data_IF_689342157175
#
_entry.id   IF_689342157175
#
_cell.length_a   1.000
_cell.length_b   1.000
_cell.length_c   1.000
_cell.angle_alpha   90.00
_cell.angle_beta   90.00
_cell.angle_gamma   90.00
#
_symmetry.space_group_name_H-M   'P 1'
#
loop_
_entity.id
_entity.type
_entity.pdbx_description
1 polymer ?
#
# COMPACT_ATOMS: atom_id res chain seq x y z
N UNK A 1 -6.60 -3.06 -15.25
CA UNK A 1 -5.95 -3.82 -14.35
C UNK A 1 -6.48 -2.49 -13.48
N UNK A 2 -6.09 -2.79 -12.26
CA UNK A 2 -6.76 -2.07 -10.89
C UNK A 2 -5.21 -1.03 -10.91
N UNK A 3 -5.48 0.33 -9.77
CA UNK A 3 -4.18 1.11 -9.70
C UNK A 3 -3.82 0.57 -8.64
N UNK A 4 -2.21 0.09 -8.35
CA UNK A 4 -1.91 0.03 -6.91
C UNK A 4 -1.08 1.20 -6.49
N UNK A 5 -1.29 1.67 -5.63
CA UNK A 5 -0.59 2.94 -5.10
C UNK A 5 0.12 2.64 -3.61
N UNK A 6 1.56 2.56 -3.19
CA UNK A 6 1.82 2.95 -1.74
C UNK A 6 2.94 3.73 -1.32
N UNK A 7 2.59 4.27 -0.47
CA UNK A 7 3.67 5.36 0.29
C UNK A 7 4.62 4.96 1.16
N UNK A 8 5.69 5.05 1.06
CA UNK A 8 6.81 4.51 1.83
C UNK A 8 7.86 5.87 1.86
N UNK A 9 8.87 4.84 3.48
CA UNK A 9 10.79 5.60 3.05
C UNK A 9 11.13 4.23 2.87
N UNK A 10 12.53 4.92 2.38
CA UNK A 10 13.69 4.10 2.12
C UNK A 10 14.28 3.28 3.01
N UNK A 11 14.05 3.07 4.06
CA UNK A 11 14.31 2.33 5.01
C UNK A 11 13.17 2.09 5.90
N UNK A 12 12.44 1.20 5.37
CA UNK A 12 11.17 0.63 6.06
C UNK A 12 10.90 -0.87 5.93
N UNK A 13 10.85 -1.58 7.06
CA UNK A 13 10.91 -3.32 6.76
C UNK A 13 9.84 -3.28 6.50
N UNK A 14 8.69 -2.74 6.78
CA UNK A 14 6.94 -2.86 7.18
C UNK A 14 7.14 -2.26 5.40
N UNK A 15 7.37 -1.83 5.06
CA UNK A 15 7.16 -1.26 3.40
C UNK A 15 8.09 -2.35 2.53
N UNK A 16 8.94 -2.84 2.93
CA UNK A 16 9.91 -3.43 1.81
C UNK A 16 8.91 -5.20 1.91
N UNK A 17 7.97 -5.31 3.13
CA UNK A 17 7.25 -6.47 3.49
C UNK A 17 6.17 -6.40 2.70
N UNK A 18 5.48 -5.18 2.78
CA UNK A 18 4.54 -4.94 1.76
C UNK A 18 4.67 -5.06 0.41
N UNK A 19 6.05 -4.29 -0.21
CA UNK A 19 6.44 -4.51 -1.48
C UNK A 19 6.13 -6.47 -2.17
N UNK A 20 6.86 -6.64 -0.92
CA UNK A 20 7.47 -8.27 -1.29
C UNK A 20 6.07 -9.03 -1.79
N UNK A 21 4.98 -8.55 -0.88
CA UNK A 21 3.54 -9.07 -1.37
C UNK A 21 3.38 -8.92 -2.85
N UNK A 22 3.24 -7.85 -2.59
CA UNK A 22 2.85 -6.94 -4.36
C UNK A 22 3.50 -7.80 -5.43
N UNK A 23 5.09 -7.74 -4.98
CA UNK A 23 5.35 -8.47 -5.91
C UNK A 23 5.14 -9.78 -6.74
N UNK A 24 5.20 -10.62 -4.99
CA UNK A 24 4.53 -12.04 -5.48
C UNK A 24 3.61 -12.58 -6.22
N UNK A 25 2.70 -11.44 -6.07
CA UNK A 25 1.38 -11.27 -6.80
C UNK A 25 1.66 -10.87 -8.17
N UNK A 26 2.17 -10.24 -8.41
CA UNK A 26 2.92 -10.18 -9.70
C UNK A 26 1.79 -8.47 -10.40
N UNK A 27 1.65 -8.14 -9.77
CA UNK A 27 1.11 -6.27 -10.03
C UNK A 27 1.93 -5.36 -10.12
N UNK A 28 2.07 -4.27 -10.93
CA UNK A 28 2.78 -3.37 -10.82
C UNK A 28 2.08 -2.54 -9.95
N UNK A 29 2.73 -1.70 -9.17
CA UNK A 29 2.03 -0.31 -8.15
C UNK A 29 3.48 0.75 -8.32
N UNK A 30 2.60 1.98 -7.94
CA UNK A 30 3.41 3.12 -7.92
C UNK A 30 3.92 3.47 -6.83
N UNK A 31 4.98 3.50 -6.01
CA UNK A 31 5.57 3.68 -4.94
C UNK A 31 6.22 5.28 -5.34
N UNK A 32 5.27 5.64 -3.53
CA UNK A 32 5.68 6.79 -3.21
C UNK A 32 7.16 6.85 -1.98
N UNK A 33 7.71 7.53 -2.41
CA UNK A 33 9.33 7.34 -1.17
C UNK A 33 9.12 9.10 -0.53
N UNK A 34 8.55 8.81 0.54
CA UNK A 34 7.97 10.07 1.16
C UNK A 34 8.98 10.81 2.70
N UNK A 35 10.11 10.23 2.36
CA UNK A 35 10.78 10.17 3.88
C UNK A 35 11.41 11.96 3.37
N UNK A 36 10.95 12.23 4.63
CA UNK A 36 11.31 13.69 4.91
C UNK A 36 10.82 14.50 4.12
N UNK A 37 9.63 14.04 3.90
CA UNK A 37 8.52 15.34 2.67
C UNK A 37 7.03 15.23 3.16
N UNK A 38 6.74 16.25 4.15
CA UNK A 38 6.03 16.52 5.10
C UNK A 38 4.82 17.28 4.21
N UNK A 39 4.77 17.51 2.79
CA UNK A 39 3.69 17.99 1.80
C UNK A 39 3.10 16.48 1.38
N UNK A 40 3.97 15.75 1.20
CA UNK A 40 3.57 14.54 0.65
C UNK A 40 2.86 13.61 1.42
N UNK A 41 3.02 13.98 2.71
CA UNK A 41 2.82 12.78 4.13
C UNK A 41 1.32 14.01 4.34
N UNK A 42 0.97 15.05 4.01
CA UNK A 42 0.02 15.35 4.71
C UNK A 42 -1.41 15.31 3.38
N UNK A 43 -0.99 14.93 1.98
CA UNK A 43 -1.30 14.95 0.92
C UNK A 43 -1.86 13.43 0.67
N UNK A 44 -1.09 12.13 1.53
CA UNK A 44 -1.30 10.87 1.82
C UNK A 44 -2.64 10.88 2.94
N UNK A 45 -2.54 11.55 4.23
CA UNK A 45 -3.43 11.72 4.66
C UNK A 45 -4.80 12.35 4.40
N UNK A 46 -4.45 13.58 3.33
CA UNK A 46 -5.66 14.09 2.69
C UNK A 46 -6.54 12.56 2.08
N UNK A 47 -5.75 12.12 1.68
CA UNK A 47 -6.21 10.89 0.12
C UNK A 47 -6.66 9.94 1.30
N UNK A 48 -7.30 9.89 2.48
CA UNK A 48 -8.23 9.10 3.29
C UNK A 48 -7.13 7.49 4.04
N UNK A 49 -5.70 8.34 4.53
CA UNK A 49 -5.03 7.25 5.23
C UNK A 49 -5.85 6.93 6.67
N UNK A 50 -6.94 7.53 6.64
CA UNK A 50 -7.69 7.14 8.27
C UNK A 50 -6.43 8.07 9.25
N UNK A 51 -6.39 9.02 8.66
CA UNK A 51 -5.57 10.11 9.27
C UNK A 51 -3.93 9.74 10.09
N UNK A 52 -3.77 8.42 9.88
CA UNK A 52 -2.00 7.95 9.64
C UNK A 52 -1.48 8.44 8.84
N UNK A 53 -0.21 8.64 9.87
CA UNK A 53 1.02 8.90 9.31
C UNK A 53 1.73 8.32 9.14
N UNK A 54 2.45 7.07 9.19
CA UNK A 54 2.81 5.73 9.35
C UNK A 54 2.91 5.68 7.59
N UNK A 55 4.03 4.85 7.46
CA UNK A 55 4.27 4.13 6.21
C UNK A 55 4.55 2.54 6.64
N UNK A 56 4.51 1.79 5.87
CA UNK A 56 3.65 2.25 4.26
C UNK A 56 1.76 2.47 4.44
N UNK A 57 1.41 3.07 3.11
CA UNK A 57 0.19 3.28 3.06
C UNK A 57 -0.32 2.68 1.79
N UNK A 58 -1.10 1.92 1.90
CA UNK A 58 -1.43 1.12 0.11
C UNK A 58 -3.09 1.71 -0.25
N UNK A 59 -3.10 2.23 -1.10
CA UNK A 59 -3.85 2.12 -2.16
C UNK A 59 -4.46 1.47 -3.18
N UNK A 60 -5.71 0.86 -2.89
CA UNK A 60 -6.07 0.20 -4.52
C UNK A 60 -7.28 0.74 -4.98
N UNK A 61 -7.22 1.23 -6.56
CA UNK A 61 -8.08 2.11 -7.22
C UNK A 61 -8.65 3.30 -6.62
N UNK A 62 -8.16 3.57 -5.19
CA UNK A 62 -8.40 4.93 -5.06
C UNK A 62 -8.80 4.71 -3.44
N UNK A 63 -9.47 3.55 -3.04
CA UNK A 63 -9.66 2.98 -1.95
C UNK A 63 -8.39 2.62 -0.58
N UNK A 64 -8.38 3.02 -0.15
CA UNK A 64 -7.67 3.20 1.12
C UNK A 64 -7.41 1.38 1.94
N UNK A 65 -6.19 0.75 1.68
CA UNK A 65 -6.30 -0.64 2.13
C UNK A 65 -5.66 -0.56 3.68
N UNK A 66 -5.26 0.28 3.47
CA UNK A 66 -4.25 0.79 5.51
C UNK A 66 -2.47 0.36 4.96
N UNK A 67 -2.01 -0.76 6.30
CA UNK A 67 -0.63 -0.79 6.00
C UNK A 67 -0.07 -1.93 5.38
N UNK A 68 0.95 -2.52 6.29
CA UNK A 68 1.18 -3.65 5.97
C UNK A 68 0.24 -5.01 6.33
N UNK A 69 -0.34 -4.54 7.24
CA UNK A 69 -0.43 -5.59 8.52
C UNK A 69 -1.85 -5.84 8.19
N UNK A 70 -3.04 -4.45 7.39
CA UNK A 70 -3.71 -4.78 6.66
C UNK A 70 -3.87 -5.47 5.14
N UNK A 71 -2.45 -5.15 4.75
CA UNK A 71 -2.79 -5.43 2.74
C UNK A 71 -2.15 -7.29 3.11
N UNK A 72 -1.71 -8.10 4.75
CA UNK A 72 -1.70 -9.30 4.91
C UNK A 72 -2.64 -9.94 5.36
N UNK A 73 -3.69 -9.10 5.83
CA UNK A 73 -4.71 -9.54 6.50
C UNK A 73 -5.89 -10.12 5.17
N UNK A 74 -5.73 -8.95 4.43
CA UNK A 74 -6.09 -9.45 3.13
C UNK A 74 -6.04 -10.41 2.52
N UNK A 75 -4.97 -10.74 2.69
CA UNK A 75 -4.11 -11.95 1.94
C UNK A 75 -4.36 -13.44 2.64
N UNK A 76 -4.26 -13.37 3.94
CA UNK A 76 -4.77 -14.35 4.76
C UNK A 76 -6.33 -14.74 4.60
N UNK A 77 -6.81 -13.71 4.09
CA UNK A 77 -8.99 -13.68 4.35
C UNK A 77 -9.20 -14.45 2.44
N UNK A 78 -8.11 -14.45 1.82
CA UNK A 78 -8.57 -14.43 0.10
C UNK A 78 -8.71 -13.40 -0.09
N UNK A 79 -9.09 -12.09 0.65
CA UNK A 79 -9.73 -10.89 -0.40
C UNK A 79 -8.92 -10.17 -1.16
N UNK A 80 -7.37 -10.38 -1.04
CA UNK A 80 -6.16 -9.15 -2.36
C UNK A 80 -6.74 -9.71 -3.01
N UNK A 81 -6.40 -11.18 -3.78
CA UNK A 81 -6.72 -11.33 -5.34
C UNK A 81 -7.53 -10.84 -5.78
N UNK A 82 -8.78 -10.70 -5.40
CA UNK A 82 -10.02 -9.70 -6.01
C UNK A 82 -9.83 -8.51 -6.38
N UNK A 83 -9.42 -7.94 -5.22
CA UNK A 83 -8.93 -6.48 -5.34
C UNK A 83 -8.00 -6.16 -6.33
N UNK A 84 -7.28 -7.02 -6.48
CA UNK A 84 -5.70 -6.56 -7.54
C UNK A 84 -5.94 -7.56 -8.92
N UNK A 85 -7.49 -8.11 -8.66
CA UNK A 85 -7.84 -8.47 -10.29
C UNK A 85 -6.81 -9.65 -10.52
N UNK A 86 -6.00 -10.42 -9.67
CA UNK A 86 -5.55 -11.70 -10.08
C UNK A 86 -5.90 -12.72 -9.90
N UNK A 87 -5.78 -14.37 -10.64
CA UNK A 87 -6.16 -14.98 -10.29
C UNK A 87 -5.59 -15.76 -8.74
N UNK A 88 -6.67 -16.52 -7.85
CA UNK A 88 -6.20 -17.22 -7.01
C UNK A 88 -5.42 -18.28 -6.97
#
# INVERSE_FOLDING_TARGET
>A
MPKVEIYTWRFCPFCIRAKQLLDRKGVTYTEYVIDGDEDARDAMVARGSDGKRSVPQIFIDGAHVGGCDDLYALERQGRLDPLLAVAS
#
